data_IF_667565160078
#
_entry.id   IF_667565160078
#
_cell.length_a   1.000
_cell.length_b   1.000
_cell.length_c   1.000
_cell.angle_alpha   90.00
_cell.angle_beta   90.00
_cell.angle_gamma   90.00
#
_symmetry.space_group_name_H-M   'P 1'
#
loop_
_entity.id
_entity.type
_entity.pdbx_description
1 polymer ?
#
# COMPACT_ATOMS: atom_id res chain seq x y z
N UNK A 1 6.94 15.69 -16.00
CA UNK A 1 5.82 14.65 -16.01
C UNK A 1 4.30 14.92 -16.55
N UNK A 2 4.11 13.92 -17.62
CA UNK A 2 2.77 14.27 -18.41
C UNK A 2 1.81 13.62 -17.54
N UNK A 3 1.20 14.26 -16.35
CA UNK A 3 -0.26 14.61 -14.89
C UNK A 3 -1.12 14.09 -15.58
N UNK A 4 -1.49 14.22 -17.12
CA UNK A 4 -2.70 13.90 -17.60
C UNK A 4 -2.95 12.59 -17.65
N UNK A 5 -1.83 11.55 -17.97
CA UNK A 5 -1.70 9.95 -18.02
C UNK A 5 -2.30 9.85 -16.77
N UNK A 6 -1.92 10.27 -15.56
CA UNK A 6 -1.93 9.13 -14.00
C UNK A 6 -3.39 10.14 -13.38
N UNK A 7 -3.93 11.35 -13.63
CA UNK A 7 -4.89 11.98 -13.12
C UNK A 7 -6.05 12.65 -13.95
N UNK A 8 -7.03 11.78 -14.33
CA UNK A 8 -8.05 12.20 -15.29
C UNK A 8 -9.01 13.65 -14.87
N UNK A 9 -9.70 14.13 -15.26
CA UNK A 9 -10.29 14.43 -15.25
C UNK A 9 -11.53 14.69 -14.25
N UNK A 10 -11.02 15.45 -13.02
CA UNK A 10 -12.34 15.48 -12.12
C UNK A 10 -12.27 14.11 -11.12
N UNK A 11 -11.14 13.48 -11.35
CA UNK A 11 -10.27 12.81 -10.20
C UNK A 11 -9.83 13.62 -9.11
N UNK A 12 -9.06 12.91 -7.75
CA UNK A 12 -8.73 13.55 -6.97
C UNK A 12 -6.93 13.39 -6.96
N UNK A 13 -6.67 13.96 -6.04
CA UNK A 13 -4.83 13.41 -5.54
C UNK A 13 -4.61 14.02 -4.50
N UNK A 14 -3.65 12.95 -3.63
CA UNK A 14 -3.14 13.64 -3.04
C UNK A 14 -1.76 13.31 -2.88
N UNK A 15 -1.02 14.43 -2.22
CA UNK A 15 0.63 13.90 -2.02
C UNK A 15 1.45 13.94 -0.57
N UNK A 16 1.95 12.81 -0.17
CA UNK A 16 2.80 12.52 0.86
C UNK A 16 4.09 12.67 0.93
N UNK A 17 4.83 13.20 1.99
CA UNK A 17 6.04 13.41 1.85
C UNK A 17 6.86 12.55 2.80
N UNK A 18 8.26 11.96 2.63
CA UNK A 18 8.83 11.79 3.52
C UNK A 18 9.79 12.45 3.40
N UNK A 19 10.90 13.12 4.44
CA UNK A 19 12.05 14.05 3.94
C UNK A 19 13.03 13.63 5.17
N UNK A 20 14.13 12.79 4.72
CA UNK A 20 15.59 12.59 5.25
C UNK A 20 16.62 13.52 4.80
N UNK A 21 16.31 15.31 4.77
CA UNK A 21 18.05 15.78 4.37
C UNK A 21 18.31 17.07 5.27
N UNK A 22 19.25 17.73 5.24
CA UNK A 22 19.57 18.57 5.59
C UNK A 22 18.99 20.04 5.13
N UNK A 23 18.45 20.26 3.81
CA UNK A 23 18.24 21.60 2.93
C UNK A 23 16.54 21.11 3.29
N UNK A 24 16.05 20.40 3.30
CA UNK A 24 14.25 19.94 3.73
C UNK A 24 14.11 19.32 4.75
N UNK A 25 13.66 20.48 6.09
CA UNK A 25 13.28 20.34 7.23
C UNK A 25 12.19 19.81 7.44
N UNK A 26 11.78 20.12 6.63
CA UNK A 26 9.92 19.91 6.51
C UNK A 26 9.24 19.32 5.51
N UNK A 27 8.43 18.48 6.02
CA UNK A 27 7.68 17.58 5.28
C UNK A 27 6.50 18.00 4.20
N UNK A 28 6.06 18.81 4.80
CA UNK A 28 4.80 19.43 4.85
C UNK A 28 4.86 21.04 3.89
N UNK A 29 6.16 21.62 3.72
CA UNK A 29 6.88 22.32 3.27
C UNK A 29 6.47 21.34 1.67
N UNK A 30 7.68 20.24 1.30
CA UNK A 30 7.79 19.38 0.57
C UNK A 30 6.34 19.53 -0.49
N UNK A 31 5.37 18.81 0.46
CA UNK A 31 4.09 18.35 0.19
C UNK A 31 3.72 19.31 -0.66
N UNK A 32 3.51 20.67 -0.32
CA UNK A 32 2.25 21.60 -0.81
C UNK A 32 3.62 21.98 -2.03
N UNK A 33 4.60 21.88 -1.84
CA UNK A 33 5.21 22.23 -3.03
C UNK A 33 5.00 21.73 -4.28
N UNK A 34 5.22 19.92 -4.12
CA UNK A 34 5.04 19.05 -5.48
C UNK A 34 3.81 19.05 -5.66
N UNK A 35 2.51 19.32 -4.60
CA UNK A 35 1.19 19.41 -5.01
C UNK A 35 0.85 20.83 -5.94
N UNK A 36 1.54 21.47 -5.57
CA UNK A 36 1.11 22.87 -6.26
C UNK A 36 2.10 22.96 -7.68
N UNK A 37 3.01 22.38 -8.14
CA UNK A 37 3.75 22.43 -9.34
C UNK A 37 2.80 21.16 -9.93
N UNK A 38 2.09 20.30 -9.21
CA UNK A 38 1.14 19.43 -10.58
C UNK A 38 -0.12 20.26 -10.71
N UNK A 39 -0.64 21.24 -9.59
CA UNK A 39 -1.48 22.35 -9.74
C UNK A 39 -1.80 23.28 -10.62
N UNK A 40 -0.29 23.61 -10.79
CA UNK A 40 0.13 24.89 -11.81
C UNK A 40 0.35 24.31 -13.44
N UNK A 41 1.31 22.71 -13.55
CA UNK A 41 0.82 22.64 -14.71
C UNK A 41 -0.37 22.20 -15.39
N UNK A 42 -1.02 21.93 -14.75
CA UNK A 42 -2.98 21.52 -15.36
C UNK A 42 -3.19 22.60 -15.57
N UNK A 43 -2.80 23.42 -14.82
CA UNK A 43 -3.61 24.85 -15.17
C UNK A 43 -2.98 25.90 -16.43
N UNK A 44 -1.89 25.49 -16.51
CA UNK A 44 -0.95 26.37 -17.94
C UNK A 44 -1.47 25.19 -19.37
N UNK A 45 -1.27 23.86 -19.13
CA UNK A 45 -1.74 23.02 -20.07
C UNK A 45 -3.12 22.85 -20.60
N UNK A 46 -4.04 22.19 -19.14
CA UNK A 46 -5.53 22.28 -19.59
C UNK A 46 -6.44 23.11 -19.05
N UNK A 47 -5.78 24.22 -18.64
CA UNK A 47 -6.99 25.34 -18.23
C UNK A 47 -7.60 25.31 -16.79
N UNK A 48 -7.74 23.61 -16.60
CA UNK A 48 -8.65 23.18 -15.08
C UNK A 48 -7.79 23.06 -13.82
N UNK A 49 -8.11 22.72 -13.21
CA UNK A 49 -7.27 22.44 -12.08
C UNK A 49 -8.29 20.69 -11.06
N UNK A 50 -6.97 20.02 -10.93
CA UNK A 50 -7.72 18.85 -9.96
C UNK A 50 -7.82 19.06 -8.72
N UNK A 51 -8.60 18.57 -7.98
CA UNK A 51 -9.25 18.45 -6.65
C UNK A 51 -8.45 17.40 -5.66
N UNK A 52 -8.36 18.17 -4.68
CA UNK A 52 -7.14 17.51 -3.59
C UNK A 52 -8.36 16.74 -2.63
N UNK A 53 -8.10 15.30 -2.45
CA UNK A 53 -8.61 14.78 -1.52
C UNK A 53 -7.71 14.08 -0.21
N UNK A 54 -7.22 14.74 1.04
CA UNK A 54 -6.20 13.92 1.88
C UNK A 54 -6.66 12.33 2.32
N UNK A 55 -8.13 12.45 2.33
CA UNK A 55 -8.56 11.19 3.46
C UNK A 55 -9.05 10.13 2.43
N UNK A 56 -9.33 10.29 1.23
CA UNK A 56 -9.76 9.19 0.11
C UNK A 56 -9.48 9.81 -1.19
N UNK A 57 -8.31 9.76 -1.72
CA UNK A 57 -7.53 10.43 -2.93
C UNK A 57 -8.05 9.18 -4.08
N UNK A 58 -7.75 10.09 -5.16
CA UNK A 58 -8.02 8.63 -6.74
C UNK A 58 -6.93 8.67 -6.95
N UNK A 59 -6.13 9.34 -6.43
CA UNK A 59 -4.51 9.32 -6.84
C UNK A 59 -3.56 9.73 -5.93
N UNK A 60 -2.82 8.45 -5.15
CA UNK A 60 -2.01 9.17 -4.14
C UNK A 60 -0.51 8.90 -4.74
N UNK A 61 -0.09 10.07 -4.50
CA UNK A 61 1.24 9.93 -4.85
C UNK A 61 2.35 10.24 -3.59
N UNK A 62 3.37 9.59 -3.05
CA UNK A 62 4.10 9.65 -2.52
C UNK A 62 6.11 10.06 -3.02
N UNK A 63 6.28 11.49 -2.43
CA UNK A 63 7.69 11.92 -1.94
C UNK A 63 8.78 11.70 -1.24
N UNK A 64 9.83 11.12 -1.84
CA UNK A 64 10.77 10.83 -0.60
C UNK A 64 12.14 11.52 -1.08
N UNK A 65 12.66 11.90 -0.16
CA UNK A 65 13.44 12.67 -0.28
C UNK A 65 14.62 12.56 0.51
N UNK A 66 15.81 11.76 0.13
CA UNK A 66 16.98 11.17 0.68
C UNK A 66 18.25 12.35 0.71
N UNK A 67 18.85 12.85 1.27
CA UNK A 67 19.70 14.00 1.29
C UNK A 67 19.71 14.94 0.27
N UNK A 68 20.05 14.72 -0.94
CA UNK A 68 19.87 15.28 -2.29
C UNK A 68 19.37 14.80 -3.60
N UNK A 69 18.95 13.78 -3.33
CA UNK A 69 17.50 12.83 -4.05
C UNK A 69 16.57 12.79 -4.02
N UNK A 70 15.85 12.82 -4.19
CA UNK A 70 14.42 12.72 -4.77
C UNK A 70 13.56 12.33 -5.22
N UNK A 71 12.87 11.16 -4.64
CA UNK A 71 11.99 9.78 -5.63
C UNK A 71 10.49 10.03 -5.47
N UNK A 72 9.77 10.27 -6.57
CA UNK A 72 8.21 10.59 -6.79
C UNK A 72 7.64 9.23 -7.14
N UNK A 73 6.88 8.78 -6.37
CA UNK A 73 6.16 7.05 -6.60
C UNK A 73 4.52 7.32 -6.38
N UNK A 74 4.18 6.40 -7.14
CA UNK A 74 2.64 6.65 -7.64
C UNK A 74 2.01 5.63 -6.15
N UNK A 75 1.70 5.61 -5.37
CA UNK A 75 0.91 4.55 -4.36
C UNK A 75 -0.38 3.78 -5.00
N UNK A 76 0.48 2.40 -5.09
CA UNK A 76 -0.40 1.03 -5.70
C UNK A 76 -1.22 0.54 -4.62
N UNK A 77 -0.65 0.61 -3.17
CA UNK A 77 -1.03 0.09 -2.36
C UNK A 77 -2.47 0.71 -1.44
N UNK A 78 -2.14 2.14 -1.51
CA UNK A 78 -3.46 2.63 -0.44
C UNK A 78 -3.54 2.71 0.79
N UNK A 79 -4.29 1.88 1.32
CA UNK A 79 -3.91 1.66 2.69
C UNK A 79 -2.90 0.97 3.08
N UNK A 80 -1.78 0.72 4.16
CA UNK A 80 -1.06 -0.05 4.64
C UNK A 80 -0.53 -1.02 4.32
N UNK A 81 0.36 -1.56 3.76
CA UNK A 81 0.04 -3.60 3.66
C UNK A 81 -0.19 -3.97 4.88
N UNK A 82 0.62 -3.53 6.20
CA UNK A 82 -0.04 -4.36 7.49
C UNK A 82 -1.51 -4.68 7.42
N UNK A 83 -1.99 -3.64 7.22
CA UNK A 83 -3.90 -3.95 6.83
C UNK A 83 -3.96 -4.84 6.19
N UNK A 84 -4.00 -6.33 6.41
CA UNK A 84 -4.58 -7.44 6.03
C UNK A 84 -5.97 -7.33 5.59
N UNK A 85 -7.01 -6.83 6.53
CA UNK A 85 -8.07 -7.06 6.35
C UNK A 85 -9.00 -8.17 7.31
N UNK A 86 -8.34 -9.24 7.93
CA UNK A 86 -8.77 -10.51 8.51
C UNK A 86 -9.11 -10.01 9.99
N UNK A 87 -8.49 -9.13 10.17
CA UNK A 87 -8.35 -8.42 11.87
C UNK A 87 -10.23 -7.88 11.88
N UNK A 88 -10.93 -8.91 12.77
CA UNK A 88 -11.83 -8.59 13.50
C UNK A 88 -12.28 -8.01 14.51
N UNK A 89 -11.51 -8.24 15.92
CA UNK A 89 -11.38 -7.97 16.77
C UNK A 89 -9.71 -7.21 17.15
N UNK A 90 -9.68 -6.07 18.01
CA UNK A 90 -7.82 -5.50 17.96
C UNK A 90 -8.06 -5.91 19.55
N UNK A 91 -6.78 -6.34 20.15
CA UNK A 91 -6.30 -5.98 21.47
C UNK A 91 -5.41 -4.54 21.54
N UNK A 92 -4.99 -4.38 22.95
CA UNK A 92 -4.26 -3.42 23.23
C UNK A 92 -2.65 -3.46 22.49
N UNK A 93 -2.32 -3.10 21.62
CA UNK A 93 -0.99 -2.94 20.69
C UNK A 93 -0.82 -4.58 19.78
N UNK A 94 -1.58 -4.50 19.08
CA UNK A 94 -1.31 -6.04 18.63
C UNK A 94 -0.16 -5.79 17.62
N UNK A 95 0.57 -7.18 17.65
CA UNK A 95 1.56 -7.08 16.71
C UNK A 95 1.36 -7.19 15.38
N UNK A 96 2.33 -5.94 14.67
CA UNK A 96 2.09 -5.50 12.86
C UNK A 96 2.35 -6.95 12.27
N UNK A 97 1.01 -6.85 11.34
CA UNK A 97 0.77 -8.46 10.29
C UNK A 97 2.39 -8.59 9.39
N UNK A 98 2.77 -7.71 8.70
CA UNK A 98 4.45 -7.65 8.05
C UNK A 98 5.80 -8.49 8.97
N UNK A 99 5.48 -7.56 10.45
CA UNK A 99 6.53 -8.08 11.38
C UNK A 99 6.07 -9.45 11.46
N UNK A 100 5.22 -10.02 11.63
CA UNK A 100 4.99 -11.20 12.00
C UNK A 100 4.85 -12.21 11.12
N UNK A 101 4.77 -11.97 9.88
CA UNK A 101 4.74 -12.64 8.80
C UNK A 101 6.86 -13.05 8.36
N UNK A 102 7.30 -11.76 8.55
CA UNK A 102 8.85 -11.48 8.62
C UNK A 102 9.50 -12.34 9.19
N UNK A 103 9.26 -12.67 11.00
CA UNK A 103 9.74 -12.97 11.31
C UNK A 103 9.61 -15.13 11.37
N UNK A 104 8.20 -15.11 10.77
CA UNK A 104 8.03 -16.21 10.82
C UNK A 104 9.09 -16.95 9.18
N UNK A 105 9.43 -16.16 8.39
CA UNK A 105 10.01 -16.67 6.99
C UNK A 105 11.61 -16.40 7.68
N UNK A 106 12.09 -15.43 8.20
CA UNK A 106 13.33 -15.35 8.99
C UNK A 106 13.80 -17.03 9.54
N UNK A 107 12.71 -17.95 10.35
CA UNK A 107 13.03 -19.01 10.60
C UNK A 107 12.99 -20.14 9.45
N UNK A 108 12.73 -19.70 8.62
CA UNK A 108 12.37 -20.65 7.15
C UNK A 108 11.57 -22.24 7.49
N UNK A 109 10.35 -21.83 8.29
CA UNK A 109 9.72 -22.26 8.36
C UNK A 109 8.73 -22.09 7.39
N UNK A 110 8.09 -23.28 7.00
CA UNK A 110 7.11 -23.42 5.82
C UNK A 110 5.94 -24.15 5.64
N UNK A 111 5.45 -24.18 7.22
CA UNK A 111 4.35 -25.31 7.43
C UNK A 111 4.53 -26.93 7.06
N UNK A 112 6.08 -27.27 7.57
CA UNK A 112 6.37 -28.55 7.29
C UNK A 112 6.60 -29.48 8.50
N UNK A 113 6.29 -28.81 9.68
CA UNK A 113 5.79 -28.91 10.94
C UNK A 113 5.47 -28.35 11.56
N UNK A 114 5.46 -28.79 12.93
CA UNK A 114 4.54 -27.78 13.66
C UNK A 114 5.09 -26.55 14.41
N UNK A 115 3.92 -25.49 14.23
CA UNK A 115 4.50 -24.17 14.96
C UNK A 115 3.34 -23.90 16.04
N UNK A 116 3.87 -23.31 17.37
CA UNK A 116 3.66 -23.56 18.68
C UNK A 116 4.20 -21.80 19.08
N UNK A 117 3.09 -21.25 19.25
CA UNK A 117 3.30 -19.68 19.73
C UNK A 117 2.43 -19.95 21.04
N UNK A 118 2.73 -19.85 22.26
CA UNK A 118 2.66 -19.81 23.34
C UNK A 118 2.58 -18.00 24.11
N UNK A 119 2.74 -17.55 23.56
CA UNK A 119 1.84 -16.04 24.05
C UNK A 119 1.31 -15.39 22.75
N UNK A 120 0.44 -16.26 21.97
CA UNK A 120 -0.01 -16.00 20.53
C UNK A 120 -1.39 -14.48 20.79
N UNK A 121 -1.59 -13.82 22.03
CA UNK A 121 -2.36 -12.28 21.82
C UNK A 121 -3.63 -12.70 21.16
N UNK A 122 -3.80 -11.64 20.13
CA UNK A 122 -4.55 -12.21 19.13
C UNK A 122 -4.45 -12.78 17.84
N UNK A 123 -3.74 -13.53 17.97
CA UNK A 123 -3.04 -14.48 17.42
C UNK A 123 -2.52 -14.60 15.87
N UNK A 124 -1.92 -13.00 15.65
CA UNK A 124 -0.93 -12.95 14.46
C UNK A 124 -0.16 -13.50 14.10
N UNK A 125 0.81 -14.05 14.83
CA UNK A 125 1.46 -15.05 14.32
C UNK A 125 0.63 -16.06 13.15
N UNK A 126 0.30 -16.77 14.64
CA UNK A 126 -0.83 -17.80 14.27
C UNK A 126 -1.35 -17.74 12.74
N UNK A 127 -2.21 -16.53 12.52
CA UNK A 127 -2.81 -16.68 11.13
C UNK A 127 -1.94 -15.98 10.11
N UNK A 128 -0.25 -15.50 10.39
CA UNK A 128 0.35 -15.26 9.07
C UNK A 128 1.05 -16.39 8.38
N UNK A 129 1.58 -17.45 9.63
CA UNK A 129 2.19 -19.06 9.81
C UNK A 129 1.24 -19.57 9.03
N UNK A 130 -0.45 -19.69 9.05
CA UNK A 130 -1.55 -20.63 7.78
C UNK A 130 -1.50 -19.99 6.84
N UNK A 131 -1.55 -18.38 6.66
CA UNK A 131 -0.99 -18.08 4.94
C UNK A 131 0.07 -18.53 3.94
N UNK A 132 1.02 -17.81 5.37
CA UNK A 132 1.98 -18.79 4.28
C UNK A 132 2.12 -20.37 4.16
N UNK A 133 1.75 -21.34 5.01
CA UNK A 133 1.87 -22.27 5.01
C UNK A 133 0.78 -23.04 3.53
N UNK A 134 -0.38 -22.15 3.70
CA UNK A 134 -1.34 -22.16 2.66
C UNK A 134 -0.31 -21.81 1.33
N UNK A 135 -0.14 -21.07 1.15
CA UNK A 135 0.52 -19.99 0.04
C UNK A 135 -0.61 -19.23 -0.21
N UNK A 136 -1.18 -18.67 0.76
CA UNK A 136 -2.33 -17.90 0.57
C UNK A 136 -2.07 -16.39 0.10
N UNK A 137 -2.35 -15.86 -0.64
CA UNK A 137 -2.07 -14.31 -0.77
C UNK A 137 -2.18 -13.54 0.56
N UNK A 138 -1.65 -12.56 1.16
CA UNK A 138 -1.83 -11.90 2.31
C UNK A 138 -2.68 -10.38 1.91
N UNK A 139 -3.11 -10.67 0.74
CA UNK A 139 -3.70 -9.26 0.53
C UNK A 139 -5.34 -9.18 0.09
N UNK A 140 -5.23 -11.28 0.10
CA UNK A 140 -7.10 -11.56 -0.31
C UNK A 140 -8.11 -10.78 0.42
N UNK A 141 -8.07 -10.99 1.68
CA UNK A 141 -8.78 -10.01 3.10
C UNK A 141 -9.22 -8.92 2.31
N UNK A 142 -8.14 -7.47 1.90
CA UNK A 142 -8.07 -6.45 1.73
C UNK A 142 -9.60 -6.02 0.74
N UNK A 143 -10.27 -5.14 0.72
CA UNK A 143 -11.32 -4.55 0.17
C UNK A 143 -10.76 -3.83 -0.93
N UNK A 144 -9.66 -3.45 -1.19
CA UNK A 144 -9.36 -2.68 -1.95
C UNK A 144 -8.21 -2.29 -2.21
N UNK A 145 -7.58 -1.56 -3.66
CA UNK A 145 -6.54 -1.40 -3.51
C UNK A 145 -6.06 0.04 -4.49
N UNK A 146 -5.50 0.93 -4.20
CA UNK A 146 -4.83 1.92 -5.01
C UNK A 146 -5.17 1.54 -6.38
N UNK A 147 -4.22 0.94 -6.86
CA UNK A 147 -4.18 0.80 -8.07
C UNK A 147 -5.34 0.41 -9.09
N UNK A 148 -6.85 -0.01 -8.53
CA UNK A 148 -8.01 -0.08 -8.85
C UNK A 148 -8.53 1.51 -9.44
N UNK A 149 -8.12 2.35 -9.24
CA UNK A 149 -8.59 3.52 -9.87
C UNK A 149 -8.01 4.23 -10.51
N UNK A 150 -6.85 3.42 -11.19
CA UNK A 150 -5.83 3.85 -12.40
C UNK A 150 -6.65 3.33 -14.28
N UNK A 151 -6.26 4.84 -14.94
CA UNK A 151 -6.60 4.31 -15.94
C UNK A 151 -6.55 3.87 -16.67
N UNK A 152 -5.02 3.03 -16.70
CA UNK A 152 -4.78 1.76 -17.03
C UNK A 152 -5.46 0.15 -16.47
N UNK A 153 -6.31 -0.04 -15.59
CA UNK A 153 -6.64 -1.10 -14.69
C UNK A 153 -7.39 -1.76 -15.43
N UNK A 154 -7.18 -2.97 -15.63
CA UNK A 154 -7.70 -4.13 -16.71
C UNK A 154 -8.13 -5.04 -15.47
N UNK A 155 -9.40 -4.63 -14.89
CA UNK A 155 -10.25 -5.16 -14.03
C UNK A 155 -10.55 -6.81 -14.22
N UNK A 156 -10.49 -7.36 -15.62
CA UNK A 156 -10.84 -8.81 -15.73
C UNK A 156 -9.34 -9.47 -15.49
N UNK A 157 -8.62 -8.91 -15.69
CA UNK A 157 -7.02 -9.62 -15.98
C UNK A 157 -6.81 -9.35 -14.02
N UNK A 158 -7.43 -8.83 -13.30
CA UNK A 158 -7.34 -8.40 -12.13
C UNK A 158 -7.94 -9.69 -10.96
N UNK A 159 -9.70 -9.58 -11.63
CA UNK A 159 -10.34 -10.75 -11.25
C UNK A 159 -9.44 -12.50 -11.47
N UNK A 160 -8.90 -12.07 -12.85
CA UNK A 160 -8.15 -13.75 -13.38
C UNK A 160 -7.20 -13.93 -11.98
N UNK A 161 -6.30 -13.31 -11.65
CA UNK A 161 -5.32 -13.02 -10.77
C UNK A 161 -6.04 -13.11 -8.95
N UNK A 162 -6.96 -12.31 -8.89
CA UNK A 162 -7.35 -12.28 -7.79
C UNK A 162 -7.90 -13.60 -7.16
N UNK A 163 -8.64 -14.08 -8.14
CA UNK A 163 -9.38 -15.62 -7.99
C UNK A 163 -8.57 -16.62 -8.45
N UNK A 164 -7.18 -16.52 -9.01
CA UNK A 164 -6.65 -18.00 -8.90
C UNK A 164 -5.99 -18.70 -7.91
N UNK A 165 -6.24 -19.63 -7.23
CA UNK A 165 -6.51 -20.49 -6.21
C UNK A 165 -5.31 -21.37 -6.23
N UNK A 166 -4.70 -21.42 -7.80
CA UNK A 166 -4.42 -23.26 -8.09
C UNK A 166 -3.14 -23.36 -7.46
N UNK A 167 -2.48 -21.80 -6.72
CA UNK A 167 -0.91 -21.74 -6.25
C UNK A 167 -1.09 -22.34 -4.47
N UNK A 168 -3.05 -22.06 -4.06
CA UNK A 168 -2.78 -22.55 -2.24
C UNK A 168 -2.57 -24.04 -1.99
N UNK A 169 -2.25 -24.40 -1.18
CA UNK A 169 -1.28 -25.81 -0.68
C UNK A 169 -2.62 -25.93 0.46
N UNK A 170 -3.25 -27.48 0.30
CA UNK A 170 -4.11 -27.97 1.42
C UNK A 170 -3.25 -28.41 2.48
N UNK A 171 -3.81 -28.47 3.94
CA UNK A 171 -2.93 -28.79 4.71
C UNK A 171 -3.60 -30.42 4.99
N UNK A 172 -2.15 -31.01 4.84
CA UNK A 172 -1.90 -32.41 5.42
C UNK A 172 -1.73 -32.97 7.02
#
# INVERSE_FOLDING_TARGET
>A
IDWEQYIEKGKTFAVDSVVYSEEFRNSRFVTYKVKDAIVDQFREETGDRPNISVSNPDIRLHIHIAEDEATLCLDSSGESLHRRGYRQESVEAPLNEVLAAGIIMMTGWKGDCDLIDPMCGSGTIAIEAALIARNISPGVFRKEFAFEKWQDFDQKLFDEIYNDDSQEREFT
#
